data_IF_404331124771
#
_entry.id   IF_404331124771
#
_cell.length_a   1.000
_cell.length_b   1.000
_cell.length_c   1.000
_cell.angle_alpha   90.00
_cell.angle_beta   90.00
_cell.angle_gamma   90.00
#
_symmetry.space_group_name_H-M   'P 1'
#
loop_
_entity.id
_entity.type
_entity.pdbx_description
1 polymer ?
#
# COMPACT_ATOMS: atom_id res chain seq x y z
N UNK A 1 -49.97 -25.66 -25.49
CA UNK A 1 -49.72 -25.86 -24.28
C UNK A 1 -47.92 -25.56 -24.71
N UNK A 2 -47.29 -24.32 -24.31
CA UNK A 2 -45.64 -24.16 -24.78
C UNK A 2 -45.22 -24.82 -23.49
N UNK A 3 -44.30 -25.93 -23.62
CA UNK A 3 -43.39 -26.41 -22.49
C UNK A 3 -42.15 -24.92 -23.07
N UNK A 4 -42.44 -24.60 -21.76
CA UNK A 4 -41.23 -23.67 -21.11
C UNK A 4 -39.88 -24.61 -20.51
N UNK A 5 -38.88 -25.06 -21.65
CA UNK A 5 -37.76 -25.61 -20.98
C UNK A 5 -37.21 -24.87 -19.89
N UNK A 6 -36.98 -26.30 -18.78
CA UNK A 6 -36.48 -25.07 -17.58
C UNK A 6 -35.64 -24.43 -17.83
N UNK A 7 -35.31 -23.14 -16.93
CA UNK A 7 -33.85 -22.16 -17.17
C UNK A 7 -33.21 -22.95 -16.72
N UNK A 8 -31.99 -22.55 -17.27
CA UNK A 8 -30.43 -23.50 -16.55
C UNK A 8 -30.10 -22.98 -15.15
N UNK A 9 -30.05 -24.22 -14.04
CA UNK A 9 -29.47 -23.95 -12.80
C UNK A 9 -28.32 -22.97 -12.55
N UNK A 10 -28.57 -21.56 -11.75
CA UNK A 10 -27.20 -21.17 -11.97
C UNK A 10 -25.88 -21.98 -11.16
N UNK A 11 -24.77 -21.52 -11.47
CA UNK A 11 -23.69 -22.49 -11.32
C UNK A 11 -23.18 -21.67 -10.12
N UNK A 12 -22.18 -22.19 -9.34
CA UNK A 12 -21.80 -21.44 -8.12
C UNK A 12 -20.63 -22.55 -7.55
N UNK A 13 -19.79 -21.44 -7.25
CA UNK A 13 -18.48 -22.19 -7.21
C UNK A 13 -18.38 -21.91 -5.56
N UNK A 14 -17.62 -22.57 -4.51
CA UNK A 14 -17.17 -22.65 -3.15
C UNK A 14 -15.83 -22.49 -3.09
N UNK A 15 -15.44 -21.59 -2.56
CA UNK A 15 -14.07 -20.73 -2.08
C UNK A 15 -13.77 -21.19 -0.15
N UNK A 16 -12.69 -21.95 -0.20
CA UNK A 16 -12.39 -22.31 1.18
C UNK A 16 -11.08 -22.20 1.63
N UNK A 17 -10.50 -21.55 2.47
CA UNK A 17 -9.64 -21.15 2.93
C UNK A 17 -9.42 -21.81 4.74
N UNK A 18 -7.90 -21.95 4.88
CA UNK A 18 -7.53 -22.31 6.35
C UNK A 18 -6.20 -21.49 6.30
N UNK A 19 -5.82 -21.25 7.49
CA UNK A 19 -4.35 -20.53 7.94
C UNK A 19 -3.79 -22.33 8.74
N UNK A 20 -2.42 -21.98 8.94
CA UNK A 20 -1.72 -23.00 9.82
C UNK A 20 -2.16 -23.01 10.85
N UNK A 21 -2.75 -21.91 11.36
CA UNK A 21 -3.31 -21.94 13.19
C UNK A 21 -4.59 -21.98 13.13
N UNK A 22 -5.50 -22.16 12.09
CA UNK A 22 -6.76 -22.21 12.26
C UNK A 22 -7.20 -23.90 12.40
N UNK A 23 -6.25 -24.50 11.47
CA UNK A 23 -6.26 -26.09 11.51
C UNK A 23 -6.06 -26.48 12.55
N UNK A 24 -5.56 -25.98 13.49
CA UNK A 24 -5.28 -26.60 15.13
C UNK A 24 -6.71 -26.47 15.68
N UNK A 25 -7.48 -25.64 15.02
CA UNK A 25 -8.74 -24.99 16.20
C UNK A 25 -10.09 -25.19 15.93
N UNK A 26 -10.05 -26.59 14.96
CA UNK A 26 -11.24 -27.32 14.67
C UNK A 26 -12.88 -26.65 13.68
N UNK A 27 -12.12 -25.04 12.90
CA UNK A 27 -13.19 -24.79 11.70
C UNK A 27 -12.58 -25.26 10.49
N UNK A 28 -12.50 -26.59 10.31
CA UNK A 28 -11.90 -27.35 9.43
C UNK A 28 -12.80 -26.93 7.89
N UNK A 29 -12.05 -27.77 6.86
CA UNK A 29 -12.99 -26.99 5.26
C UNK A 29 -13.51 -27.76 5.14
N UNK A 30 -14.27 -28.74 5.89
CA UNK A 30 -15.25 -29.67 5.94
C UNK A 30 -16.76 -29.02 6.44
N UNK A 31 -16.20 -27.98 7.31
CA UNK A 31 -17.51 -27.18 8.50
C UNK A 31 -17.47 -26.16 7.05
N UNK A 32 -16.52 -25.65 6.62
CA UNK A 32 -16.74 -24.47 5.73
C UNK A 32 -17.55 -24.57 4.29
N UNK A 33 -17.69 -25.97 3.97
CA UNK A 33 -17.72 -26.57 3.15
C UNK A 33 -19.26 -27.16 2.82
N UNK A 34 -19.63 -27.73 4.09
CA UNK A 34 -21.20 -27.95 4.68
C UNK A 34 -21.75 -26.72 4.60
N UNK A 35 -21.36 -25.47 5.25
CA UNK A 35 -22.14 -24.60 5.43
C UNK A 35 -22.48 -23.59 3.85
N UNK A 36 -21.37 -24.03 3.25
CA UNK A 36 -22.00 -23.50 1.69
C UNK A 36 -22.50 -23.94 0.67
N UNK A 37 -22.47 -25.35 0.56
CA UNK A 37 -23.45 -26.34 0.17
C UNK A 37 -24.86 -25.84 0.34
N UNK A 38 -24.74 -25.77 2.14
CA UNK A 38 -26.05 -25.95 2.57
C UNK A 38 -26.81 -23.90 1.50
N UNK A 39 -25.92 -23.20 2.03
CA UNK A 39 -26.20 -22.13 1.08
C UNK A 39 -26.72 -21.89 -0.25
N UNK A 40 -25.90 -22.88 -0.71
CA UNK A 40 -25.78 -23.02 -2.85
C UNK A 40 -27.43 -23.65 -2.52
N UNK A 41 -28.02 -25.09 -1.92
CA UNK A 41 -28.88 -25.67 -1.64
C UNK A 41 -30.11 -24.39 -1.68
N UNK A 42 -29.93 -23.47 -0.77
CA UNK A 42 -31.21 -22.02 -0.02
C UNK A 42 -30.91 -21.59 -1.18
N UNK A 43 -30.29 -20.99 -1.69
CA UNK A 43 -30.14 -20.23 -3.27
C UNK A 43 -31.04 -21.27 -4.79
N UNK A 44 -31.11 -22.55 -4.45
CA UNK A 44 -31.05 -23.06 -5.60
C UNK A 44 -30.52 -22.95 -6.43
N UNK A 45 -28.86 -23.37 -6.48
CA UNK A 45 -27.70 -23.18 -7.34
C UNK A 45 -27.36 -24.59 -6.84
N UNK A 46 -26.33 -24.82 -8.34
CA UNK A 46 -25.54 -26.21 -8.43
C UNK A 46 -24.35 -25.78 -8.24
N UNK A 47 -23.67 -26.60 -7.41
CA UNK A 47 -21.85 -26.10 -6.68
C UNK A 47 -21.08 -27.23 -7.61
N UNK A 48 -20.47 -25.91 -8.78
CA UNK A 48 -20.00 -26.35 -10.18
C UNK A 48 -18.26 -26.70 -10.03
N UNK A 49 -17.92 -26.73 -8.60
CA UNK A 49 -16.64 -26.45 -8.06
C UNK A 49 -16.09 -25.93 -6.86
N UNK A 50 -15.62 -26.87 -6.55
CA UNK A 50 -14.84 -26.00 -5.00
C UNK A 50 -13.42 -25.53 -5.19
N UNK A 51 -12.85 -24.77 -4.84
CA UNK A 51 -11.49 -24.04 -4.82
C UNK A 51 -11.30 -24.19 -3.15
N UNK A 52 -9.99 -24.39 -3.08
CA UNK A 52 -9.79 -24.23 -1.49
C UNK A 52 -8.05 -24.00 -1.30
N UNK A 53 -7.85 -23.04 -0.68
CA UNK A 53 -6.36 -22.97 0.13
C UNK A 53 -5.47 -22.89 1.29
N UNK A 54 -5.24 -23.97 1.12
CA UNK A 54 -4.71 -24.75 2.71
C UNK A 54 -3.35 -24.24 2.83
N UNK A 55 -3.06 -23.68 4.49
CA UNK A 55 -2.02 -23.62 5.53
C UNK A 55 -1.45 -22.30 4.86
N UNK A 56 -2.33 -21.13 4.24
CA UNK A 56 -2.20 -19.90 2.98
C UNK A 56 -3.09 -19.03 3.87
N UNK A 57 -1.91 -17.63 4.00
CA UNK A 57 -2.86 -16.33 4.54
C UNK A 57 -3.48 -15.79 3.88
N UNK A 58 -4.74 -15.38 4.69
CA UNK A 58 -5.59 -14.36 4.11
C UNK A 58 -5.06 -13.08 3.48
N UNK A 59 -4.23 -12.93 4.04
CA UNK A 59 -3.18 -11.05 3.82
C UNK A 59 -2.40 -11.17 2.32
N UNK A 60 -2.28 -12.93 2.27
CA UNK A 60 -1.54 -13.16 0.97
C UNK A 60 -1.97 -12.29 -0.49
N UNK A 61 -1.23 -11.76 -1.69
CA UNK A 61 -2.14 -11.67 -2.95
C UNK A 61 -2.99 -12.94 -3.52
N UNK A 62 -3.67 -12.44 -4.49
CA UNK A 62 -4.44 -13.58 -5.23
C UNK A 62 -3.13 -14.86 -6.32
N UNK A 63 -2.14 -14.11 -6.56
CA UNK A 63 -1.00 -14.31 -7.34
C UNK A 63 -0.29 -15.31 -6.30
N UNK A 64 -0.38 -15.50 -5.00
CA UNK A 64 0.34 -16.36 -3.90
C UNK A 64 -0.94 -17.66 -3.40
N UNK A 65 -1.65 -17.59 -4.38
CA UNK A 65 -3.32 -18.36 -3.43
C UNK A 65 -3.56 -19.30 -4.95
N UNK A 66 -3.51 -20.26 -4.81
CA UNK A 66 -3.71 -21.29 -6.47
C UNK A 66 -4.84 -21.71 -6.27
N UNK A 67 -5.75 -21.92 -4.86
CA UNK A 67 -7.27 -22.24 -5.14
C UNK A 67 -8.10 -20.78 -5.55
N UNK A 68 -7.45 -19.48 -4.95
CA UNK A 68 -8.48 -18.07 -4.92
C UNK A 68 -8.18 -18.05 -6.87
N UNK A 69 -6.50 -17.73 -7.49
CA UNK A 69 -6.58 -17.70 -8.77
C UNK A 69 -6.78 -18.25 -9.33
N UNK A 70 -7.40 -20.17 -9.35
CA UNK A 70 -8.11 -20.62 -10.02
C UNK A 70 -9.76 -20.47 -9.77
N UNK A 71 -10.27 -20.00 -8.74
CA UNK A 71 -11.57 -19.41 -9.27
C UNK A 71 -11.70 -18.19 -9.76
N UNK A 72 -10.74 -17.15 -9.49
CA UNK A 72 -11.23 -15.57 -10.38
C UNK A 72 -11.32 -16.31 -12.16
N UNK A 73 -10.12 -17.17 -12.43
CA UNK A 73 -10.16 -17.52 -13.43
C UNK A 73 -11.51 -18.22 -14.24
N UNK A 74 -12.20 -19.02 -13.28
CA UNK A 74 -13.39 -20.25 -13.70
C UNK A 74 -14.29 -18.65 -13.75
N UNK A 75 -14.04 -17.55 -12.90
CA UNK A 75 -15.19 -16.72 -12.63
C UNK A 75 -15.38 -15.91 -13.93
N UNK A 76 -14.06 -15.72 -14.46
CA UNK A 76 -13.89 -14.60 -15.70
C UNK A 76 -13.77 -15.68 -17.04
N UNK A 77 -14.18 -16.95 -17.21
CA UNK A 77 -14.63 -17.63 -17.65
C UNK A 77 -15.91 -18.03 -18.13
N UNK A 78 -16.74 -17.36 -17.40
CA UNK A 78 -18.27 -17.74 -17.34
C UNK A 78 -18.68 -18.99 -17.04
N UNK A 79 -17.43 -20.09 -16.75
CA UNK A 79 -17.83 -21.35 -15.77
C UNK A 79 -19.12 -20.94 -14.58
N UNK A 80 -18.76 -20.09 -13.95
CA UNK A 80 -19.91 -19.87 -12.79
C UNK A 80 -20.54 -18.85 -12.80
N UNK A 81 -21.43 -18.46 -11.87
CA UNK A 81 -22.07 -17.17 -11.80
C UNK A 81 -22.50 -16.51 -10.78
N UNK A 82 -21.90 -17.31 -9.47
CA UNK A 82 -21.42 -16.51 -8.32
C UNK A 82 -20.82 -17.71 -7.59
N UNK A 83 -19.94 -16.78 -6.67
CA UNK A 83 -19.03 -17.82 -5.63
C UNK A 83 -19.39 -17.20 -4.38
N UNK A 84 -19.53 -18.67 -3.16
CA UNK A 84 -20.03 -19.09 -1.81
C UNK A 84 -18.85 -19.05 -0.90
N UNK A 85 -18.60 -18.22 -0.03
CA UNK A 85 -17.68 -18.70 1.11
C UNK A 85 -18.11 -18.62 2.53
N UNK A 86 -17.60 -19.13 3.10
CA UNK A 86 -18.14 -19.61 4.45
C UNK A 86 -18.30 -17.99 5.57
N UNK A 87 -16.99 -16.83 5.46
CA UNK A 87 -17.21 -15.54 5.82
C UNK A 87 -15.87 -14.96 5.29
N UNK A 88 -16.38 -13.71 5.00
CA UNK A 88 -15.22 -12.06 4.10
C UNK A 88 -14.15 -12.53 4.90
N UNK A 89 -13.29 -12.81 5.88
CA UNK A 89 -12.02 -13.13 6.11
C UNK A 89 -11.38 -14.44 5.65
N UNK A 90 -12.09 -15.10 5.04
CA UNK A 90 -11.86 -16.43 3.92
C UNK A 90 -11.33 -16.21 2.94
N UNK A 91 -12.07 -14.98 2.72
CA UNK A 91 -11.46 -14.43 0.93
C UNK A 91 -10.02 -13.78 1.08
N UNK A 92 -10.49 -12.20 2.05
CA UNK A 92 -9.69 -11.92 2.18
C UNK A 92 -9.50 -11.23 3.94
N UNK A 93 -8.51 -11.01 5.08
CA UNK A 93 -8.33 -10.28 5.93
C UNK A 93 -8.08 -9.39 6.22
N UNK A 94 -8.15 -8.12 5.36
CA UNK A 94 -8.04 -7.12 4.71
C UNK A 94 -9.13 -6.20 4.37
N UNK A 95 -9.81 -5.26 4.15
CA UNK A 95 -11.08 -5.05 3.76
C UNK A 95 -10.97 -4.43 2.95
N UNK A 96 -9.79 -3.74 1.75
CA UNK A 96 -9.79 -3.42 0.46
C UNK A 96 -8.94 -4.78 0.16
N UNK A 97 -8.30 -5.98 0.51
CA UNK A 97 -8.21 -7.12 -0.61
C UNK A 97 -9.52 -7.23 -0.95
N UNK A 98 -10.66 -7.65 0.34
CA UNK A 98 -11.61 -7.65 0.17
C UNK A 98 -12.67 -6.80 -0.52
N UNK A 99 -12.31 -5.87 -0.91
CA UNK A 99 -13.31 -4.63 -2.44
C UNK A 99 -12.56 -5.31 -3.05
N UNK A 100 -11.36 -4.93 -3.65
CA UNK A 100 -10.69 -5.72 -4.84
C UNK A 100 -11.38 -7.10 -5.70
N UNK A 101 -11.08 -7.86 -4.86
CA UNK A 101 -11.81 -9.36 -5.31
C UNK A 101 -12.83 -9.17 -5.46
N UNK A 102 -13.89 -8.23 -4.97
CA UNK A 102 -14.80 -8.68 -4.94
C UNK A 102 -15.06 -7.64 -6.45
N UNK A 103 -14.82 -6.69 -6.49
CA UNK A 103 -14.92 -5.98 -8.29
C UNK A 103 -14.40 -7.15 -8.88
N UNK A 104 -13.42 -7.57 -8.87
CA UNK A 104 -13.16 -8.83 -10.30
C UNK A 104 -14.17 -9.63 -10.39
N UNK A 105 -14.56 -9.88 -9.43
CA UNK A 105 -15.97 -10.85 -9.62
C UNK A 105 -16.92 -10.04 -10.31
N UNK A 106 -17.61 -9.11 -10.00
CA UNK A 106 -18.19 -8.42 -10.29
C UNK A 106 -17.71 -7.70 -11.74
N UNK A 107 -16.72 -7.57 -12.71
CA UNK A 107 -15.88 -7.50 -13.30
C UNK A 107 -16.26 -8.46 -14.37
N UNK A 108 -16.31 -9.89 -14.09
CA UNK A 108 -16.55 -10.80 -14.89
C UNK A 108 -17.97 -11.03 -14.34
N UNK A 109 -18.69 -10.47 -13.91
CA UNK A 109 -20.28 -10.54 -13.54
C UNK A 109 -20.72 -11.60 -12.85
N UNK A 110 -20.02 -12.08 -12.01
CA UNK A 110 -20.12 -12.95 -10.85
C UNK A 110 -20.76 -12.29 -10.01
N UNK A 111 -21.77 -13.13 -9.15
CA UNK A 111 -21.76 -12.62 -7.51
C UNK A 111 -21.36 -12.77 -6.12
N UNK A 112 -21.18 -12.68 -4.98
CA UNK A 112 -20.40 -13.17 -3.90
C UNK A 112 -21.40 -12.93 -2.88
N UNK A 113 -21.58 -14.29 -2.26
CA UNK A 113 -22.33 -14.52 -0.94
C UNK A 113 -21.41 -14.53 0.39
N UNK A 114 -21.44 -14.53 1.03
CA UNK A 114 -20.62 -14.54 2.44
C UNK A 114 -22.18 -14.71 3.19
N UNK A 115 -21.90 -16.42 3.86
CA UNK A 115 -22.62 -17.31 4.77
C UNK A 115 -22.72 -16.41 5.91
N UNK A 116 -21.70 -16.26 6.31
CA UNK A 116 -21.81 -15.45 7.86
C UNK A 116 -22.27 -14.31 8.31
N UNK A 117 -21.81 -13.16 7.25
CA UNK A 117 -22.35 -11.78 7.52
C UNK A 117 -23.64 -11.31 6.42
N UNK A 118 -24.13 -12.93 5.99
CA UNK A 118 -25.47 -12.25 5.59
C UNK A 118 -25.30 -11.32 4.22
N UNK A 119 -24.20 -11.41 3.15
CA UNK A 119 -24.02 -10.70 2.48
C UNK A 119 -23.99 -11.57 1.42
N UNK A 120 -24.61 -10.55 0.26
CA UNK A 120 -24.88 -11.11 -1.03
C UNK A 120 -24.85 -10.26 -1.85
N UNK A 121 -24.12 -10.22 -2.56
CA UNK A 121 -24.03 -9.04 -3.55
C UNK A 121 -25.15 -8.76 -4.76
N UNK A 122 -26.02 -9.75 -5.37
CA UNK A 122 -27.06 -9.75 -6.17
C UNK A 122 -27.82 -9.36 -5.36
N UNK A 123 -28.17 -8.51 -4.61
CA UNK A 123 -29.45 -7.77 -3.99
C UNK A 123 -28.60 -6.35 -3.64
N UNK A 124 -29.60 -5.63 -3.97
CA UNK A 124 -29.53 -4.12 -3.31
C UNK A 124 -28.80 -3.66 -1.94
N UNK A 125 -29.39 -4.71 -1.05
CA UNK A 125 -28.83 -4.02 0.49
C UNK A 125 -27.08 -4.99 0.49
N UNK A 126 -26.80 -5.87 -0.08
CA UNK A 126 -25.78 -6.44 -0.27
C UNK A 126 -24.27 -5.57 -0.77
N UNK A 127 -24.91 -4.98 -1.89
CA UNK A 127 -24.31 -3.80 -2.65
C UNK A 127 -24.05 -2.57 -1.80
N UNK A 128 -25.14 -2.01 -1.19
CA UNK A 128 -25.17 -1.24 -0.13
C UNK A 128 -23.60 -1.10 1.31
N UNK A 129 -24.46 -2.89 1.27
CA UNK A 129 -23.20 -3.34 2.64
C UNK A 129 -22.09 -3.14 2.29
N UNK A 130 -21.47 -3.43 1.19
CA UNK A 130 -20.60 -3.31 0.40
C UNK A 130 -19.86 -1.72 0.00
N UNK A 131 -20.38 -0.97 -0.15
CA UNK A 131 -20.68 0.11 0.10
C UNK A 131 -20.28 0.65 1.20
N UNK A 132 -20.53 0.03 2.16
CA UNK A 132 -20.58 0.73 3.46
C UNK A 132 -18.97 -0.07 4.30
N UNK A 133 -18.64 -0.70 3.70
CA UNK A 133 -17.56 -1.30 3.93
C UNK A 133 -16.29 -0.60 3.46
N UNK A 134 -16.53 -0.23 2.01
CA UNK A 134 -15.81 0.39 1.28
C UNK A 134 -15.22 1.98 1.97
N UNK A 135 -16.39 2.39 2.60
CA UNK A 135 -16.13 3.82 3.24
C UNK A 135 -15.15 3.52 4.57
N UNK A 136 -15.95 2.80 5.33
CA UNK A 136 -15.00 2.66 6.74
C UNK A 136 -13.83 1.92 6.42
N UNK A 137 -13.02 1.86 5.22
CA UNK A 137 -12.08 1.23 4.73
C UNK A 137 -11.48 2.40 4.56
N UNK A 138 -11.59 3.25 3.71
CA UNK A 138 -11.47 4.46 3.47
C UNK A 138 -10.77 5.19 4.42
N UNK A 139 -11.70 5.29 5.61
CA UNK A 139 -12.01 5.89 6.67
C UNK A 139 -11.01 6.05 7.94
N UNK A 140 -10.22 3.70 8.03
CA UNK A 140 -9.13 3.68 8.47
C UNK A 140 -8.32 4.16 8.00
N UNK A 141 -7.87 4.16 6.53
CA UNK A 141 -6.76 4.35 5.84
C UNK A 141 -6.42 5.64 6.12
N UNK A 142 -7.59 6.56 6.11
CA UNK A 142 -7.21 8.25 5.84
C UNK A 142 -7.41 8.93 7.79
N UNK A 143 -7.62 8.08 8.32
CA UNK A 143 -7.01 7.81 9.84
C UNK A 143 -5.53 7.41 9.78
N UNK A 144 -5.03 6.14 9.39
CA UNK A 144 -3.66 5.93 9.70
C UNK A 144 -2.73 7.47 9.35
N UNK A 145 -3.41 7.81 7.89
CA UNK A 145 -2.53 8.53 7.17
C UNK A 145 -2.29 9.92 7.79
N UNK A 146 -2.97 10.47 8.78
CA UNK A 146 -3.27 11.30 9.86
C UNK A 146 -2.97 11.39 10.81
N UNK A 147 -2.58 10.34 11.42
CA UNK A 147 -2.24 9.59 12.83
C UNK A 147 -0.69 9.82 12.12
N UNK A 148 -0.14 9.55 10.88
CA UNK A 148 1.60 8.91 10.56
C UNK A 148 2.00 10.43 10.15
N UNK A 149 1.24 11.38 10.08
CA UNK A 149 1.42 12.82 9.81
C UNK A 149 1.14 13.94 11.07
N UNK A 150 0.64 13.25 11.95
CA UNK A 150 0.84 14.22 13.18
C UNK A 150 1.49 13.74 14.45
N UNK A 151 2.17 12.24 14.23
CA UNK A 151 3.23 12.10 14.81
C UNK A 151 4.36 12.41 14.41
N UNK A 152 4.56 12.26 12.51
CA UNK A 152 5.84 12.69 12.05
C UNK A 152 5.92 14.60 12.81
N UNK A 153 4.23 15.28 12.30
CA UNK A 153 4.54 16.88 12.42
C UNK A 153 5.04 17.26 14.37
N UNK A 154 4.42 16.47 14.55
CA UNK A 154 4.73 15.95 16.49
C UNK A 154 6.25 15.64 17.24
N UNK A 155 6.53 15.05 16.20
CA UNK A 155 8.05 14.84 16.14
C UNK A 155 9.42 15.78 16.03
N UNK A 156 8.38 16.52 15.06
CA UNK A 156 9.39 17.76 13.84
C UNK A 156 9.37 19.11 15.20
N UNK A 157 8.00 18.85 15.99
CA UNK A 157 8.13 20.19 17.00
C UNK A 157 8.84 19.92 18.06
N UNK A 158 8.78 18.48 18.51
CA UNK A 158 9.38 18.22 19.88
C UNK A 158 10.91 18.36 19.58
N UNK A 159 11.20 17.51 17.92
CA UNK A 159 12.94 17.66 18.34
C UNK A 159 13.69 18.46 17.02
N UNK A 160 12.87 19.34 17.10
CA UNK A 160 13.17 20.24 15.54
C UNK A 160 13.59 19.27 14.40
N UNK A 161 13.12 18.31 14.69
CA UNK A 161 13.23 17.11 13.30
C UNK A 161 11.45 16.55 12.33
N UNK A 162 11.82 17.80 11.52
CA UNK A 162 11.19 16.90 10.42
C UNK A 162 11.72 16.18 10.28
N UNK A 163 11.49 14.54 9.96
CA UNK A 163 11.71 13.36 9.95
C UNK A 163 12.35 13.23 8.19
N UNK A 164 13.80 13.90 7.88
CA UNK A 164 14.13 13.82 6.42
C UNK A 164 15.41 13.80 6.61
N UNK A 165 16.06 13.33 5.51
CA UNK A 165 17.33 13.35 5.41
C UNK A 165 17.70 14.73 5.68
N UNK A 166 18.96 15.60 6.49
CA UNK A 166 19.82 16.18 6.39
C UNK A 166 20.45 16.64 5.20
N UNK A 167 19.95 17.89 4.50
CA UNK A 167 20.76 17.98 3.41
C UNK A 167 22.11 17.99 3.20
N UNK A 168 23.02 17.96 2.07
CA UNK A 168 24.41 17.74 1.87
C UNK A 168 24.89 19.20 2.27
N UNK A 169 26.22 18.64 2.69
CA UNK A 169 26.65 20.25 3.41
C UNK A 169 26.30 20.18 5.12
N UNK A 170 25.84 19.41 5.54
CA UNK A 170 25.36 19.55 6.79
C UNK A 170 25.33 17.99 7.89
N UNK A 171 25.55 18.34 8.81
CA UNK A 171 25.78 16.82 9.61
C UNK A 171 24.93 17.27 10.86
N UNK A 172 24.44 16.20 11.20
CA UNK A 172 23.29 16.34 12.85
C UNK A 172 24.54 16.19 13.62
N UNK A 173 24.36 16.94 14.26
CA UNK A 173 25.00 16.86 16.30
C UNK A 173 24.29 16.32 16.66
N UNK A 174 24.62 15.13 17.83
CA UNK A 174 23.99 14.16 19.03
C UNK A 174 24.24 14.65 20.13
N UNK A 175 23.66 14.35 20.94
CA UNK A 175 23.85 14.22 22.49
C UNK A 175 23.97 12.82 22.98
N UNK A 176 24.62 12.59 24.27
CA UNK A 176 24.72 11.49 24.73
C UNK A 176 23.62 10.52 25.41
N UNK A 177 22.64 11.24 24.67
CA UNK A 177 21.17 10.76 24.97
C UNK A 177 20.75 9.95 23.59
N UNK A 178 21.41 10.32 22.76
CA UNK A 178 21.41 10.49 20.89
C UNK A 178 20.12 11.35 20.78
N UNK A 179 19.78 11.94 21.16
CA UNK A 179 18.65 13.21 20.81
C UNK A 179 19.54 14.75 20.02
N UNK A 180 19.00 14.81 18.93
CA UNK A 180 19.44 16.11 17.81
C UNK A 180 19.98 17.52 18.87
N UNK A 181 21.19 17.70 18.92
CA UNK A 181 21.80 18.72 19.47
C UNK A 181 22.34 20.14 18.97
N UNK A 182 22.03 19.84 17.34
CA UNK A 182 22.43 20.74 16.37
C UNK A 182 22.51 20.35 15.38
N UNK A 183 23.23 21.48 14.16
CA UNK A 183 23.90 21.16 13.00
C UNK A 183 24.62 21.64 12.41
N UNK A 184 25.73 20.89 12.40
CA UNK A 184 26.87 21.77 11.80
C UNK A 184 27.48 21.67 10.83
N UNK A 185 28.21 22.76 9.64
CA UNK A 185 28.75 22.56 8.02
C UNK A 185 29.64 21.36 8.52
N UNK A 186 29.63 20.88 7.15
CA UNK A 186 30.53 19.65 6.66
C UNK A 186 31.47 20.51 5.51
N UNK A 187 32.44 20.93 5.87
CA UNK A 187 33.32 22.47 4.65
C UNK A 187 33.49 21.46 3.42
N UNK A 188 33.39 20.26 3.22
CA UNK A 188 33.82 19.64 2.11
C UNK A 188 32.56 19.28 1.18
N UNK A 189 31.48 18.74 1.99
CA UNK A 189 30.69 18.72 1.43
C UNK A 189 29.73 20.47 0.66
N UNK A 190 30.00 21.42 1.46
CA UNK A 190 29.86 22.84 1.72
C UNK A 190 29.99 23.47 0.34
N UNK A 191 31.41 22.81 -0.12
CA UNK A 191 32.34 22.96 -1.03
C UNK A 191 31.56 22.83 -2.26
N UNK A 192 31.03 21.55 -2.78
CA UNK A 192 30.65 20.95 -3.38
C UNK A 192 28.82 21.87 -3.47
N UNK A 193 28.51 21.76 -2.24
CA UNK A 193 26.96 22.46 -2.70
C UNK A 193 26.89 24.23 -3.07
N UNK A 194 28.17 24.72 -3.26
CA UNK A 194 28.59 25.95 -3.61
C UNK A 194 29.26 26.11 -5.07
N UNK A 195 29.67 24.80 -5.19
CA UNK A 195 30.15 24.50 -6.76
C UNK A 195 28.85 24.05 -7.53
N UNK A 196 27.44 23.45 -7.07
CA UNK A 196 26.51 23.20 -8.23
C UNK A 196 25.49 24.08 -8.33
N UNK A 197 25.59 25.36 -7.09
CA UNK A 197 24.93 26.40 -7.18
C UNK A 197 25.47 27.86 -8.67
N UNK A 198 27.30 27.46 -8.20
CA UNK A 198 27.37 28.52 -9.55
C UNK A 198 27.50 28.19 -10.15
N UNK A 199 27.87 26.73 -11.05
CA UNK A 199 27.54 26.34 -12.35
C UNK A 199 26.49 26.53 -12.64
N UNK A 200 25.12 26.35 -11.89
CA UNK A 200 23.68 26.47 -12.10
C UNK A 200 23.38 27.69 -12.42
N UNK A 201 24.09 28.57 -11.59
CA UNK A 201 23.97 30.13 -12.20
C UNK A 201 24.67 30.83 -13.05
N UNK A 202 25.41 30.16 -13.84
CA UNK A 202 26.33 30.28 -15.08
C UNK A 202 25.45 29.39 -15.94
N UNK A 203 24.29 29.18 -16.23
CA UNK A 203 23.58 28.24 -17.07
C UNK A 203 23.85 26.77 -17.37
N UNK A 204 24.38 25.88 -16.25
CA UNK A 204 24.71 24.43 -16.20
C UNK A 204 23.32 23.88 -16.21
N UNK A 205 22.92 22.34 -16.81
CA UNK A 205 22.11 22.00 -16.79
C UNK A 205 22.09 21.22 -15.59
N UNK A 206 21.05 20.41 -15.56
CA UNK A 206 21.39 19.59 -13.77
C UNK A 206 21.96 18.11 -14.50
N UNK A 207 22.28 17.65 -15.65
CA UNK A 207 22.69 16.83 -16.10
C UNK A 207 24.40 16.89 -16.22
N UNK A 208 24.62 18.18 -17.19
CA UNK A 208 26.12 18.75 -16.73
C UNK A 208 26.88 19.07 -16.13
N UNK A 209 25.65 19.37 -14.76
CA UNK A 209 26.14 19.37 -13.32
C UNK A 209 26.73 18.18 -12.83
N UNK A 210 26.20 17.29 -12.84
CA UNK A 210 26.21 16.25 -12.28
C UNK A 210 27.01 15.20 -13.36
N UNK A 211 27.55 15.07 -14.55
CA UNK A 211 28.68 14.94 -15.18
C UNK A 211 29.85 15.85 -14.59
N UNK A 212 30.06 17.04 -14.41
CA UNK A 212 31.26 17.75 -13.89
C UNK A 212 31.75 16.65 -12.43
N UNK A 213 30.92 16.38 -11.80
CA UNK A 213 30.98 16.71 -10.67
C UNK A 213 31.85 14.89 -10.45
N UNK A 214 31.10 13.92 -11.66
CA UNK A 214 31.35 12.68 -11.41
C UNK A 214 33.28 12.66 -11.95
N UNK A 215 33.38 13.60 -13.39
CA UNK A 215 34.49 13.87 -13.96
C UNK A 215 35.84 14.49 -13.14
N UNK A 216 35.17 15.36 -12.16
CA UNK A 216 36.37 15.60 -11.21
C UNK A 216 36.26 14.87 -9.85
N UNK A 217 35.52 13.50 -9.59
CA UNK A 217 35.86 12.48 -8.58
C UNK A 217 35.30 12.91 -7.65
N UNK A 218 33.92 13.93 -7.51
CA UNK A 218 33.33 14.30 -6.29
C UNK A 218 32.18 13.59 -5.98
N UNK A 219 32.91 12.92 -4.26
CA UNK A 219 32.25 11.53 -4.29
C UNK A 219 30.38 11.98 -3.82
N UNK A 220 29.55 10.82 -4.72
CA UNK A 220 28.25 11.60 -3.99
C UNK A 220 27.66 10.65 -2.73
N UNK A 221 27.10 11.57 -1.76
CA UNK A 221 26.77 11.46 -0.44
C UNK A 221 26.62 10.01 0.40
N UNK A 222 25.72 8.75 -1.06
CA UNK A 222 25.46 7.85 -0.64
C UNK A 222 25.86 6.59 -0.97
N UNK A 223 27.10 7.38 -1.55
CA UNK A 223 28.52 6.69 -2.47
C UNK A 223 28.11 6.25 -4.35
N UNK A 224 28.56 6.02 -4.89
CA UNK A 224 28.02 6.24 -6.73
C UNK A 224 27.99 7.52 -7.14
N UNK A 225 27.97 7.40 -8.35
CA UNK A 225 28.01 8.45 -9.54
C UNK A 225 26.85 9.23 -9.04
N UNK A 226 27.36 10.64 -9.28
CA UNK A 226 26.35 12.20 -8.98
C UNK A 226 24.94 11.39 -10.40
N UNK A 227 23.65 12.20 -9.90
CA UNK A 227 22.93 12.20 -10.54
C UNK A 227 21.88 13.35 -11.34
N UNK A 228 21.62 13.75 -12.05
CA UNK A 228 20.63 15.16 -12.36
C UNK A 228 20.03 15.25 -11.24
N UNK A 229 19.33 13.52 -10.41
CA UNK A 229 17.98 14.08 -9.68
C UNK A 229 18.50 14.19 -8.51
N UNK A 230 19.97 13.72 -7.80
CA UNK A 230 20.80 14.69 -6.57
C UNK A 230 21.11 15.82 -6.56
N UNK A 231 21.96 16.08 -7.62
CA UNK A 231 21.71 17.90 -8.35
C UNK A 231 20.49 18.60 -7.94
N UNK A 232 19.31 18.17 -8.71
CA UNK A 232 18.21 18.85 -8.13
C UNK A 232 17.43 18.89 -6.92
N UNK A 233 17.67 17.68 -5.82
CA UNK A 233 17.65 17.64 -4.52
C UNK A 233 18.75 18.73 -3.96
N UNK A 234 19.98 18.98 -4.28
CA UNK A 234 20.75 20.24 -3.92
C UNK A 234 19.84 21.44 -3.72
N UNK A 235 19.81 21.50 -5.44
CA UNK A 235 18.54 23.02 -5.70
C UNK A 235 18.16 22.86 -4.81
N UNK A 236 17.09 22.17 -4.69
CA UNK A 236 15.81 22.44 -3.90
C UNK A 236 15.94 22.89 -2.26
N UNK A 237 17.29 22.89 -1.74
CA UNK A 237 17.41 22.79 -0.77
C UNK A 237 18.21 24.57 0.04
N UNK A 238 17.99 25.34 -1.65
CA UNK A 238 18.00 26.52 -1.18
C UNK A 238 18.54 27.36 0.10
N UNK A 239 16.68 27.85 0.38
CA UNK A 239 16.46 28.28 1.77
C UNK A 239 17.17 27.71 2.65
N UNK A 240 17.21 26.39 2.86
CA UNK A 240 18.39 25.90 4.16
C UNK A 240 19.38 26.25 4.37
N UNK A 241 20.50 26.49 3.36
CA UNK A 241 21.64 26.68 2.70
C UNK A 241 22.13 28.29 2.75
N UNK A 242 21.15 29.02 2.49
CA UNK A 242 20.98 30.63 3.12
C UNK A 242 20.51 30.95 4.42
N UNK A 243 20.58 30.04 5.23
CA UNK A 243 20.17 30.24 6.72
C UNK A 243 18.43 30.82 6.91
N UNK A 244 17.80 29.79 6.16
CA UNK A 244 16.72 29.07 6.48
C UNK A 244 16.16 29.06 7.93
N UNK A 245 14.80 29.19 8.51
CA UNK A 245 14.75 28.48 9.66
C UNK A 245 14.36 27.23 9.75
N UNK A 246 15.14 26.16 10.37
CA UNK A 246 14.61 24.83 10.91
C UNK A 246 13.97 24.68 11.56
N UNK A 247 12.80 23.99 10.64
CA UNK A 247 11.22 24.20 11.02
C UNK A 247 10.37 24.57 11.86
N UNK A 248 10.17 25.08 12.73
CA UNK A 248 9.07 25.89 13.73
C UNK A 248 10.25 26.83 14.66
N UNK A 249 11.15 26.03 15.47
CA UNK A 249 12.43 26.45 15.75
C UNK A 249 13.07 27.63 15.62
N UNK A 250 13.11 28.45 16.35
CA UNK A 250 13.74 30.12 15.85
C UNK A 250 15.56 29.64 15.99
N UNK A 251 15.62 28.51 15.51
CA UNK A 251 17.11 27.95 14.75
C UNK A 251 16.86 28.16 13.68
N UNK A 252 18.47 28.69 12.94
CA UNK A 252 18.51 28.62 11.62
C UNK A 252 19.43 28.09 11.47
N UNK A 253 19.72 27.39 9.85
CA UNK A 253 20.67 26.61 9.45
C UNK A 253 21.67 27.18 9.36
N UNK A 254 23.11 26.89 9.81
CA UNK A 254 24.37 27.49 9.21
C UNK A 254 24.31 27.79 8.08
N UNK A 255 24.90 29.16 7.59
CA UNK A 255 24.79 29.38 6.64
C UNK A 255 26.04 29.05 5.56
N UNK A 256 25.45 28.38 4.26
CA UNK A 256 26.64 27.58 3.42
C UNK A 256 26.91 28.93 2.10
N UNK A 257 25.80 29.08 1.61
CA UNK A 257 26.10 30.05 0.77
C UNK A 257 25.57 32.17 0.86
N UNK A 258 26.46 32.31 1.02
CA UNK A 258 26.06 34.01 1.43
C UNK A 258 26.02 34.49 -0.07
N UNK A 259 25.00 35.83 0.62
CA UNK A 259 25.15 36.05 -0.52
C UNK A 259 25.98 37.33 -1.70
#
# INVERSE_FOLDING_TARGET
>A
MTTQLPLPTPKAAIYLRVSTDEQVNGYGLDVQRTRCEAMAIVKGWEVAAVYSDEGISGTLDATKRPGLAALLAAACSGDVQSVIVLSLDRLARKTLLVLDLVGRLDGCGVELVSVKESLDTSSPSGRFALTMFAAIAQLERDTIVARTTDGRNARGKIDGERGGAIPLGYLRLRDDTGKAAGVVVVESEAETVRAIFSQRASGGSLRSIAQTLNDNGVPARKGGQWLHTAVKEVLSNEANYRGGRRGESDETWPVILAD
#
